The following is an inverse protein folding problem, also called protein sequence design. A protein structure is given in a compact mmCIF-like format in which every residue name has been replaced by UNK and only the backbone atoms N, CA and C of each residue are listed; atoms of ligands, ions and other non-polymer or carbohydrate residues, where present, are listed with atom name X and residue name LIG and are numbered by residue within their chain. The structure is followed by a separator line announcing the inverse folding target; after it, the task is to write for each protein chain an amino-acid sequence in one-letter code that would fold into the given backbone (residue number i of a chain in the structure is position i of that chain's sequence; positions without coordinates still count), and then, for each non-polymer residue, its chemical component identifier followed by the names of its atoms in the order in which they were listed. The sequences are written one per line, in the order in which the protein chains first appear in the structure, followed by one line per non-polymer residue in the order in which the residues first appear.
data_IF_608648748327
#
_entry.id   IF_608648748327
#
_cell.length_a   1.000
_cell.length_b   1.000
_cell.length_c   1.000
_cell.angle_alpha   90.00
_cell.angle_beta   90.00
_cell.angle_gamma   90.00
#
_symmetry.space_group_name_H-M   'P 1'
#
loop_
_entity.id
_entity.type
_entity.pdbx_description
1 polymer ?
#
# COMPACT_ATOMS: atom_id res chain seq x y z
N UNK A 1 -31.32 -10.12 -36.95
CA UNK A 1 -31.69 -10.21 -36.04
C UNK A 1 -31.36 -11.42 -35.51
N UNK A 2 -30.38 -11.81 -34.61
CA UNK A 2 -29.90 -10.91 -33.33
C UNK A 2 -29.44 -11.40 -31.93
N UNK A 3 -28.78 -10.29 -31.55
CA UNK A 3 -27.74 -10.78 -29.93
C UNK A 3 -26.85 -12.12 -29.84
N UNK A 4 -25.27 -11.72 -29.88
CA UNK A 4 -24.59 -11.22 -29.25
C UNK A 4 -25.07 -12.00 -27.49
N UNK A 5 -24.54 -13.22 -27.14
CA UNK A 5 -24.36 -13.47 -25.62
C UNK A 5 -22.72 -12.77 -25.67
N UNK A 6 -22.39 -12.24 -24.93
CA UNK A 6 -21.12 -11.78 -24.72
C UNK A 6 -21.87 -12.01 -23.43
N UNK A 7 -19.91 -12.58 -22.45
CA UNK A 7 -20.12 -12.32 -21.44
C UNK A 7 -20.34 -12.92 -20.13
N UNK A 8 -19.65 -13.72 -19.90
CA UNK A 8 -19.58 -14.39 -18.57
C UNK A 8 -18.56 -15.17 -18.01
N UNK A 9 -17.60 -14.75 -18.20
CA UNK A 9 -16.30 -15.14 -18.56
C UNK A 9 -16.30 -14.60 -16.46
N UNK A 10 -16.67 -15.44 -15.67
CA UNK A 10 -16.20 -15.48 -14.42
C UNK A 10 -14.89 -15.27 -13.98
N UNK A 11 -14.69 -14.07 -13.57
CA UNK A 11 -14.03 -13.06 -13.44
C UNK A 11 -14.20 -13.28 -11.95
N UNK A 12 -13.53 -14.41 -11.37
CA UNK A 12 -13.71 -15.01 -10.27
C UNK A 12 -12.62 -13.75 -9.50
N UNK A 13 -12.91 -12.83 -8.78
CA UNK A 13 -12.67 -11.51 -8.15
C UNK A 13 -12.26 -12.70 -6.83
N UNK A 14 -10.98 -13.01 -7.15
CA UNK A 14 -9.91 -13.60 -5.97
C UNK A 14 -10.15 -12.56 -5.09
N UNK A 15 -10.88 -12.83 -4.21
CA UNK A 15 -11.10 -11.89 -2.56
C UNK A 15 -9.59 -10.89 -2.81
N UNK A 16 -10.01 -9.59 -2.67
CA UNK A 16 -9.01 -8.54 -3.36
C UNK A 16 -8.52 -8.53 -1.40
N UNK A 17 -7.38 -9.32 -1.26
CA UNK A 17 -6.37 -9.38 -0.30
C UNK A 17 -6.41 -7.68 0.19
N UNK A 18 -7.24 -7.18 1.27
CA UNK A 18 -6.62 -6.07 1.95
C UNK A 18 -5.96 -6.05 2.58
N UNK A 19 -4.81 -5.15 2.10
CA UNK A 19 -3.21 -5.67 2.52
C UNK A 19 -3.60 -5.26 3.44
N UNK A 20 -3.33 -6.17 4.98
CA UNK A 20 -3.43 -5.97 5.89
C UNK A 20 -1.66 -5.07 6.36
N UNK A 21 -2.11 -4.23 7.56
CA UNK A 21 -0.81 -3.43 7.94
C UNK A 21 0.17 -4.28 8.46
N UNK A 22 0.54 -5.42 8.36
CA UNK A 22 1.09 -6.18 8.85
C UNK A 22 2.11 -6.88 7.78
N UNK A 23 1.08 -7.10 6.35
CA UNK A 23 1.47 -7.37 4.85
C UNK A 23 2.31 -6.03 4.24
N UNK A 24 2.02 -5.28 4.36
CA UNK A 24 2.55 -3.58 4.08
C UNK A 24 3.83 -3.41 4.80
N UNK A 25 3.84 -3.74 5.90
CA UNK A 25 5.21 -3.81 6.90
C UNK A 25 6.25 -4.96 6.61
N UNK A 26 6.19 -5.59 6.23
CA UNK A 26 6.67 -7.05 6.18
C UNK A 26 7.30 -6.51 4.51
N UNK A 27 6.99 -6.10 3.63
CA UNK A 27 7.06 -5.60 2.36
C UNK A 27 8.17 -4.30 2.14
N UNK A 28 7.95 -3.77 3.27
CA UNK A 28 9.33 -2.24 3.81
C UNK A 28 10.01 -3.28 4.54
N UNK A 29 10.23 -3.79 5.31
CA UNK A 29 11.45 -4.58 6.15
C UNK A 29 11.74 -5.28 4.89
N UNK A 30 11.73 -6.32 4.03
CA UNK A 30 12.10 -7.12 2.99
C UNK A 30 13.05 -6.29 2.28
N UNK A 31 12.56 -5.10 1.82
CA UNK A 31 13.42 -4.13 1.40
C UNK A 31 14.32 -3.59 1.58
N UNK A 32 14.19 -2.41 3.14
CA UNK A 32 14.21 -1.37 3.96
C UNK A 32 15.21 -2.04 5.22
N UNK A 33 15.50 -3.29 5.35
CA UNK A 33 15.86 -4.33 6.37
C UNK A 33 15.40 -3.42 7.56
N UNK A 34 14.79 -3.30 8.34
CA UNK A 34 13.90 -2.28 8.95
C UNK A 34 14.82 -3.09 10.60
N UNK A 35 14.08 -2.02 11.53
CA UNK A 35 14.68 -2.81 13.05
C UNK A 35 13.26 -3.40 13.44
N UNK A 36 13.26 -3.93 14.26
CA UNK A 36 12.30 -4.71 15.16
C UNK A 36 11.61 -3.51 15.78
N UNK A 37 12.21 -1.99 16.18
CA UNK A 37 11.59 -0.86 16.24
C UNK A 37 10.95 -0.28 15.69
N UNK A 38 11.32 -0.12 14.51
CA UNK A 38 10.67 0.83 12.79
C UNK A 38 9.51 -0.17 12.70
N UNK A 39 9.83 -1.60 12.40
CA UNK A 39 8.58 -2.71 12.38
C UNK A 39 7.24 -2.44 13.41
N UNK A 40 8.12 -2.10 14.22
CA UNK A 40 6.48 -1.86 15.36
C UNK A 40 5.87 -0.58 14.94
N UNK A 41 6.48 0.55 15.40
CA UNK A 41 5.81 1.45 15.08
C UNK A 41 5.25 1.91 13.49
N UNK A 42 5.56 1.09 12.21
CA UNK A 42 5.28 1.19 11.34
C UNK A 42 3.81 0.61 11.01
N UNK A 43 4.16 -0.70 11.85
CA UNK A 43 2.80 -1.62 11.90
C UNK A 43 1.45 -0.72 12.48
N UNK A 44 1.70 -0.19 14.10
CA UNK A 44 0.89 0.71 14.77
C UNK A 44 0.52 1.79 13.62
N UNK A 45 1.32 2.70 13.17
CA UNK A 45 0.45 3.76 12.04
C UNK A 45 -0.31 3.13 11.10
N UNK A 46 0.05 2.04 10.20
CA UNK A 46 -0.59 1.53 9.62
C UNK A 46 -2.05 0.98 10.33
N UNK A 47 -1.89 0.30 11.32
CA UNK A 47 -3.04 -0.03 11.75
C UNK A 47 -3.96 0.68 12.24
N UNK A 48 -3.22 2.22 12.98
CA UNK A 48 -4.73 3.26 12.91
C UNK A 48 -5.02 3.62 11.71
N UNK A 49 -4.08 4.01 10.64
CA UNK A 49 -5.06 4.31 9.57
C UNK A 49 -5.68 3.42 8.60
N UNK A 50 -5.74 2.03 8.91
CA UNK A 50 -6.76 1.16 8.62
C UNK A 50 -8.13 0.90 9.45
N UNK A 51 -8.03 1.26 10.64
CA UNK A 51 -9.06 1.56 12.10
C UNK A 51 -10.11 2.63 11.51
N UNK A 52 -8.96 3.67 11.21
CA UNK A 52 -10.02 5.36 10.48
C UNK A 52 -10.54 4.84 8.81
N UNK A 53 -12.02 4.63 9.33
CA UNK A 53 -12.91 5.06 8.09
C UNK A 53 -12.96 6.22 7.45
N UNK A 54 -12.00 6.14 6.43
CA UNK A 54 -11.81 7.80 5.77
C UNK A 54 -12.50 7.71 4.21
N UNK A 55 -12.86 8.96 3.64
CA UNK A 55 -13.48 9.04 2.69
C UNK A 55 -12.00 8.83 1.61
N UNK A 56 -12.49 8.38 0.31
CA UNK A 56 -11.54 8.11 -0.60
C UNK A 56 -10.85 9.52 -0.76
N UNK A 57 -11.20 10.53 -0.84
CA UNK A 57 -10.13 11.34 -0.67
C UNK A 57 -9.69 12.04 0.69
N UNK A 58 -10.21 11.78 1.81
CA UNK A 58 -9.05 11.78 2.89
C UNK A 58 -8.18 11.26 3.22
N UNK A 59 -8.67 9.65 2.64
CA UNK A 59 -7.73 8.70 2.27
C UNK A 59 -6.33 8.41 1.74
N UNK A 60 -6.37 9.41 0.93
CA UNK A 60 -5.12 10.12 -0.13
C UNK A 60 -4.72 10.91 0.82
N UNK A 61 -5.00 11.88 1.27
CA UNK A 61 -4.31 12.86 2.75
C UNK A 61 -3.37 11.97 3.56
N UNK A 62 -4.06 11.04 4.49
CA UNK A 62 -4.10 10.75 5.57
C UNK A 62 -3.02 9.36 4.61
N UNK A 63 -3.17 9.15 3.54
CA UNK A 63 -1.98 7.86 3.28
C UNK A 63 -0.80 9.03 3.00
N UNK A 64 -0.38 10.29 2.43
CA UNK A 64 0.50 11.20 2.13
C UNK A 64 1.08 11.39 3.78
N UNK A 65 0.43 11.73 4.48
CA UNK A 65 0.74 12.00 5.83
C UNK A 65 1.23 10.58 6.58
N UNK A 66 0.80 9.55 6.46
CA UNK A 66 1.47 8.39 6.93
C UNK A 66 2.73 8.02 6.20
N UNK A 67 3.07 8.48 4.80
CA UNK A 67 4.27 7.95 4.03
C UNK A 67 5.18 8.55 4.80
N UNK A 68 4.77 10.70 5.11
CA UNK A 68 5.59 11.46 5.78
C UNK A 68 6.24 10.57 7.05
N UNK A 69 5.26 10.24 8.05
CA UNK A 69 5.72 9.46 9.55
C UNK A 69 6.35 8.50 8.86
N UNK A 70 6.37 7.61 8.29
CA UNK A 70 6.68 6.71 8.34
C UNK A 70 8.55 7.03 7.74
N UNK A 71 8.60 7.89 6.59
CA UNK A 71 10.13 8.16 5.67
C UNK A 71 10.62 9.14 7.28
N UNK A 72 9.74 9.81 8.26
CA UNK A 72 10.47 10.30 9.00
C UNK A 72 11.20 9.58 10.27
N UNK A 73 10.49 8.17 10.48
CA UNK A 73 11.07 7.29 11.19
C UNK A 73 11.95 6.19 10.32
N UNK A 74 12.36 6.38 9.56
CA UNK A 74 13.90 5.78 8.19
C UNK A 74 14.95 6.46 8.30
N UNK A 75 15.81 5.77 7.90
CA UNK A 75 17.16 6.18 7.84
C UNK A 75 17.86 6.67 6.60
N UNK A 76 18.62 7.43 6.10
CA UNK A 76 18.59 8.26 4.82
C UNK A 76 18.40 7.22 3.47
N UNK A 77 19.39 5.93 3.88
CA UNK A 77 19.54 5.30 3.14
C UNK A 77 18.26 4.14 2.53
N UNK A 78 17.78 4.08 3.74
CA UNK A 78 16.16 3.17 3.78
C UNK A 78 14.86 4.35 3.50
N UNK A 79 14.85 5.63 3.16
CA UNK A 79 14.40 7.06 2.47
C UNK A 79 14.12 6.50 1.20
N UNK A 80 15.62 6.31 0.30
CA UNK A 80 16.12 6.28 -0.86
C UNK A 80 15.57 4.88 -1.34
N UNK A 81 15.88 3.65 -0.68
CA UNK A 81 14.85 2.65 -1.19
C UNK A 81 13.38 2.56 -1.00
N UNK A 82 12.94 3.23 -0.45
CA UNK A 82 11.40 3.61 -0.24
C UNK A 82 10.78 4.63 -1.22
N UNK A 83 11.73 5.45 -1.54
CA UNK A 83 11.39 6.34 -2.90
C UNK A 83 11.43 5.58 -4.13
N UNK A 84 12.55 4.93 -4.37
CA UNK A 84 12.70 3.70 -5.77
C UNK A 84 11.65 2.76 -5.80
N UNK A 85 11.17 2.44 -4.47
CA UNK A 85 9.71 1.12 -4.03
C UNK A 85 8.83 1.86 -4.49
N UNK A 86 8.61 3.25 -4.35
CA UNK A 86 7.61 4.15 -4.57
C UNK A 86 7.24 4.56 -6.45
N UNK A 87 8.20 4.69 -6.87
CA UNK A 87 8.89 4.82 -8.25
C UNK A 87 8.46 3.45 -9.25
N UNK A 88 9.01 2.77 -8.52
CA UNK A 88 8.96 1.34 -9.47
C UNK A 88 7.72 0.82 -9.84
N UNK A 89 6.71 0.81 -8.71
CA UNK A 89 5.06 1.00 -8.77
C UNK A 89 4.98 0.92 -10.42
N UNK A 90 4.85 0.25 -10.81
CA UNK A 90 3.93 0.49 -12.26
C UNK A 90 3.10 1.26 -12.60
N UNK A 91 3.21 2.77 -12.86
CA UNK A 91 1.90 3.43 -13.11
C UNK A 91 1.18 2.43 -14.55
N UNK A 92 0.36 1.69 -13.79
CA UNK A 92 -0.61 1.62 -15.15
C UNK A 92 -0.77 2.15 -15.95
N UNK A 93 -0.23 2.49 -16.67
CA UNK A 93 -0.60 2.99 -18.13
C UNK A 93 -1.97 3.01 -18.59
N UNK A 94 -3.01 3.98 -18.00
CA UNK A 94 -4.40 3.28 -18.61
C UNK A 94 -3.53 3.30 -20.43
N UNK A 95 -3.70 2.00 -20.47
CA UNK A 95 -3.80 1.55 -22.35
C UNK A 95 -5.40 2.04 -22.13
#
# INVERSE_FOLDING_TARGET
MGMLTLQSVNAQRKEGKTRTPEQMVEKLDKKLNLTDEQEKQITTLYSDFFKQDLSREERKSAMQELEKKITSLLTDEQKEAFEQMKKERPQRQKQ
#
